data_IF_473850205383
#
_entry.id   IF_473850205383
#
_cell.length_a   1.000
_cell.length_b   1.000
_cell.length_c   1.000
_cell.angle_alpha   90.00
_cell.angle_beta   90.00
_cell.angle_gamma   90.00
#
_symmetry.space_group_name_H-M   'P 1'
#
loop_
_entity.id
_entity.type
_entity.pdbx_description
1 polymer ?
#
# COMPACT_ATOMS: atom_id res chain seq x y z
N UNK A 1 -12.92 11.62 -4.02
CA UNK A 1 -11.81 10.77 -3.22
C UNK A 1 -11.18 10.12 -4.04
N UNK A 2 -9.52 10.05 -3.29
CA UNK A 2 -8.54 9.46 -4.59
C UNK A 2 -8.31 8.10 -4.02
N UNK A 3 -8.27 7.45 -4.95
CA UNK A 3 -8.11 5.80 -4.61
C UNK A 3 -6.96 5.23 -5.47
N UNK A 4 -5.60 4.70 -4.63
CA UNK A 4 -4.38 3.93 -5.58
C UNK A 4 -4.95 2.20 -5.29
N UNK A 5 -4.56 1.17 -6.50
CA UNK A 5 -4.73 -0.10 -5.86
C UNK A 5 -3.49 -0.50 -6.88
N UNK A 6 -2.57 0.18 -7.31
CA UNK A 6 -1.77 -0.33 -8.17
C UNK A 6 -0.19 0.26 -7.26
N UNK A 7 1.07 -0.41 -8.23
CA UNK A 7 2.31 0.13 -7.57
C UNK A 7 3.38 -1.09 -7.83
N UNK A 8 4.62 -1.22 -9.04
CA UNK A 8 5.29 -2.07 -9.30
C UNK A 8 6.50 -2.35 -8.11
N UNK A 9 6.72 -3.29 -7.81
CA UNK A 9 8.14 -3.55 -6.84
C UNK A 9 8.75 -4.65 -7.73
N UNK A 10 10.31 -4.51 -6.78
CA UNK A 10 10.87 -5.31 -7.32
C UNK A 10 11.15 -6.66 -6.43
N UNK A 11 11.07 -8.18 -7.28
CA UNK A 11 11.69 -9.28 -5.99
C UNK A 11 12.71 -9.91 -6.69
N UNK A 12 13.49 -10.22 -5.36
CA UNK A 12 15.02 -10.72 -6.13
C UNK A 12 15.96 -10.81 -5.30
N UNK A 13 16.82 -12.18 -5.54
CA UNK A 13 17.64 -11.55 -3.75
C UNK A 13 18.50 -10.86 -3.44
N UNK A 14 18.40 -10.39 -2.12
CA UNK A 14 19.07 -9.22 -1.52
C UNK A 14 20.68 -9.59 -1.78
N UNK A 15 21.44 -10.41 -1.97
CA UNK A 15 22.79 -10.66 -2.23
C UNK A 15 23.31 -10.10 -4.01
N UNK A 16 22.55 -10.44 -4.65
CA UNK A 16 22.75 -9.48 -6.30
C UNK A 16 21.96 -8.37 -6.57
N UNK A 17 20.98 -7.82 -5.57
CA UNK A 17 20.64 -6.62 -5.72
C UNK A 17 21.08 -5.50 -6.29
N UNK A 18 20.85 -4.64 -6.89
CA UNK A 18 20.96 -3.70 -7.15
C UNK A 18 20.88 -2.34 -6.67
N UNK A 19 21.49 -0.96 -6.92
CA UNK A 19 20.44 0.07 -6.55
C UNK A 19 19.44 0.27 -7.75
N UNK A 20 19.63 0.05 -8.93
CA UNK A 20 18.48 0.54 -10.11
C UNK A 20 17.55 -0.75 -9.60
N UNK A 21 17.50 -2.24 -9.07
CA UNK A 21 16.57 -2.97 -9.10
C UNK A 21 15.91 -2.03 -7.76
N UNK A 22 16.29 -2.04 -6.63
CA UNK A 22 15.77 -1.61 -5.31
C UNK A 22 14.98 0.09 -5.63
N UNK A 23 15.72 0.63 -6.53
CA UNK A 23 14.94 1.80 -7.21
C UNK A 23 14.07 1.73 -7.58
N UNK A 24 13.45 0.52 -8.47
CA UNK A 24 11.95 0.38 -8.86
C UNK A 24 10.74 0.77 -8.38
N UNK A 25 10.72 0.10 -7.37
CA UNK A 25 9.74 -0.13 -6.21
C UNK A 25 9.73 1.37 -5.45
N UNK A 26 10.85 1.91 -5.28
CA UNK A 26 10.78 2.97 -4.89
C UNK A 26 9.91 4.28 -5.55
N UNK A 27 10.61 3.97 -6.95
CA UNK A 27 9.94 5.56 -7.56
C UNK A 27 8.43 4.72 -8.29
N UNK A 28 8.25 3.58 -8.38
CA UNK A 28 6.74 3.40 -8.76
C UNK A 28 5.73 3.16 -7.20
N UNK A 29 5.84 2.05 -7.06
CA UNK A 29 5.16 2.05 -5.81
C UNK A 29 4.59 2.93 -4.53
N UNK A 30 6.44 3.78 -4.08
CA UNK A 30 6.62 4.36 -3.24
C UNK A 30 6.31 5.78 -3.75
N UNK A 31 7.25 6.58 -3.99
CA UNK A 31 6.97 7.82 -4.72
C UNK A 31 5.74 8.48 -5.61
N UNK A 32 5.05 7.08 -6.65
CA UNK A 32 4.13 7.31 -7.60
C UNK A 32 2.66 7.30 -6.07
N UNK A 33 2.67 7.13 -5.37
CA UNK A 33 1.35 7.07 -4.04
C UNK A 33 1.73 8.19 -3.36
N UNK A 34 3.07 8.48 -2.94
CA UNK A 34 3.58 9.63 -2.37
C UNK A 34 3.00 10.98 -3.69
N UNK A 35 3.19 10.93 -3.87
CA UNK A 35 2.97 12.21 -5.23
C UNK A 35 1.40 12.35 -5.81
N UNK A 36 0.79 10.86 -5.62
CA UNK A 36 -0.48 11.16 -5.81
C UNK A 36 -1.37 12.02 -4.68
N UNK A 37 -1.22 11.63 -2.93
CA UNK A 37 -1.21 11.89 -1.90
C UNK A 37 -0.42 13.98 -2.04
N UNK A 38 0.33 14.16 -2.49
CA UNK A 38 1.10 15.64 -2.51
C UNK A 38 0.37 16.74 -3.40
N UNK A 39 -0.36 15.74 -4.62
CA UNK A 39 -0.79 17.08 -5.56
C UNK A 39 -2.41 16.92 -5.55
N UNK A 40 -2.50 15.58 -4.85
CA UNK A 40 -4.03 14.97 -4.83
C UNK A 40 -4.82 15.93 -3.59
N UNK A 41 -4.08 16.44 -2.40
CA UNK A 41 -5.01 17.05 -1.67
C UNK A 41 -5.21 18.70 -1.96
N UNK A 42 -4.40 19.14 -3.27
CA UNK A 42 -4.45 19.83 -3.88
C UNK A 42 -6.45 20.36 -4.36
N UNK A 43 -6.87 18.96 -4.72
CA UNK A 43 -7.96 18.96 -5.58
C UNK A 43 -9.16 18.63 -5.22
N UNK A 44 -8.70 17.93 -4.31
CA UNK A 44 -9.83 17.43 -3.14
C UNK A 44 -10.92 18.55 -2.51
N UNK A 45 -11.94 18.25 -2.48
CA UNK A 45 -13.30 19.13 -1.38
C UNK A 45 -12.77 18.96 0.19
N UNK A 46 -13.25 19.91 0.76
CA UNK A 46 -12.86 19.55 2.24
C UNK A 46 -14.03 18.55 2.70
N UNK A 47 -13.23 17.60 3.76
CA UNK A 47 -13.68 16.04 4.07
C UNK A 47 -13.30 15.43 3.12
N UNK A 48 -12.59 15.44 1.99
CA UNK A 48 -12.43 14.44 1.28
C UNK A 48 -11.56 13.38 1.69
N UNK A 49 -10.83 12.35 0.65
CA UNK A 49 -9.94 11.17 0.76
C UNK A 49 -9.33 10.39 0.21
N UNK A 50 -7.95 9.95 1.14
CA UNK A 50 -7.02 9.05 0.38
C UNK A 50 -6.68 8.31 0.85
N UNK A 51 -7.05 7.22 -0.67
CA UNK A 51 -6.67 5.64 0.59
C UNK A 51 -5.46 5.46 -0.50
N UNK A 52 -4.64 4.86 -0.05
CA UNK A 52 -2.87 3.88 -0.94
C UNK A 52 -3.00 2.72 -0.44
N UNK A 53 -2.06 1.50 -0.92
CA UNK A 53 -2.35 0.25 -1.14
C UNK A 53 -0.66 0.08 -0.46
N UNK A 54 -0.78 -0.43 0.38
CA UNK A 54 1.04 -1.61 0.86
C UNK A 54 0.31 -2.70 0.62
N UNK A 55 0.65 -3.98 1.47
CA UNK A 55 0.68 -4.85 1.81
C UNK A 55 1.26 -5.81 3.13
N UNK A 56 0.62 -7.47 2.99
CA UNK A 56 1.38 -7.69 4.25
C UNK A 56 2.94 -8.15 4.45
N UNK A 57 3.87 -7.73 3.59
CA UNK A 57 5.25 -8.01 3.44
C UNK A 57 5.51 -6.91 4.14
N UNK A 58 4.74 -5.76 4.69
CA UNK A 58 5.05 -4.76 5.51
C UNK A 58 5.25 -5.23 7.12
N UNK A 59 4.89 -6.53 7.21
CA UNK A 59 4.96 -6.94 8.28
C UNK A 59 5.65 -8.64 8.36
N UNK A 60 5.28 -9.22 7.45
CA UNK A 60 5.30 -10.28 7.50
C UNK A 60 6.54 -10.74 6.13
N UNK A 61 7.70 -10.17 6.09
CA UNK A 61 8.83 -10.22 5.52
C UNK A 61 8.86 -11.90 4.52
N UNK A 62 9.00 -11.91 2.99
CA UNK A 62 8.85 -12.91 2.37
C UNK A 62 10.37 -13.13 2.01
N UNK A 63 10.97 -14.60 1.35
CA UNK A 63 12.42 -14.54 0.77
C UNK A 63 12.15 -13.43 -0.61
N UNK A 64 13.35 -12.65 -1.13
CA UNK A 64 13.01 -11.81 -2.11
C UNK A 64 12.51 -11.04 -2.57
N UNK A 65 11.82 -10.55 -0.74
CA UNK A 65 10.91 -9.72 -0.47
C UNK A 65 11.55 -8.36 -0.45
N UNK A 66 12.58 -7.97 0.10
CA UNK A 66 13.59 -6.60 0.51
C UNK A 66 12.50 -5.22 0.06
N UNK A 67 12.52 -5.15 -1.27
CA UNK A 67 12.29 -4.16 -1.88
C UNK A 67 10.62 -3.92 -1.39
N UNK A 68 9.93 -5.07 -1.68
CA UNK A 68 8.31 -4.85 -1.33
C UNK A 68 8.21 -4.41 0.20
N UNK A 69 8.89 -5.11 1.20
CA UNK A 69 8.70 -4.79 2.46
C UNK A 69 9.23 -3.41 3.00
N UNK A 70 10.13 -2.98 2.58
CA UNK A 70 10.78 -1.67 2.68
C UNK A 70 9.96 -0.59 1.75
N UNK A 71 9.44 -0.66 0.55
CA UNK A 71 8.12 0.06 -0.24
C UNK A 71 6.53 -0.04 0.69
N UNK A 72 6.66 -1.15 1.01
CA UNK A 72 5.13 -1.04 1.77
C UNK A 72 5.30 -0.81 3.14
N UNK A 73 5.85 -1.21 4.02
CA UNK A 73 6.58 -0.16 5.39
C UNK A 73 6.74 0.99 5.74
N UNK A 74 7.43 2.02 4.34
CA UNK A 74 7.40 3.41 4.10
C UNK A 74 6.13 3.80 3.91
N UNK A 75 5.36 3.09 3.35
CA UNK A 75 3.45 4.04 2.95
C UNK A 75 3.39 4.19 4.20
N UNK A 76 3.20 2.92 5.13
CA UNK A 76 3.00 3.35 6.36
C UNK A 76 3.11 4.25 7.33
N UNK A 77 4.60 4.51 6.99
CA UNK A 77 5.01 5.73 8.12
C UNK A 77 4.38 6.72 7.14
N UNK A 78 4.25 7.30 6.63
CA UNK A 78 3.70 8.11 5.21
C UNK A 78 2.68 8.46 5.32
N UNK A 79 1.31 7.49 5.46
CA UNK A 79 0.04 8.08 5.94
C UNK A 79 -0.10 8.22 6.97
N UNK A 80 0.48 7.66 8.11
CA UNK A 80 0.28 8.00 9.86
C UNK A 80 1.11 9.36 9.76
N UNK A 81 2.09 9.65 9.46
CA UNK A 81 2.49 11.32 9.52
C UNK A 81 1.66 12.31 8.69
N UNK A 82 1.29 11.86 7.05
CA UNK A 82 0.34 12.91 6.23
C UNK A 82 -0.86 12.86 6.76
N UNK A 83 -1.26 12.17 7.79
CA UNK A 83 -2.56 12.27 8.58
C UNK A 83 -2.17 13.34 9.65
N UNK A 84 -1.48 13.47 10.20
CA UNK A 84 -1.42 14.75 11.20
C UNK A 84 -1.75 16.34 10.15
N UNK A 85 -1.23 15.95 9.10
CA UNK A 85 -1.00 17.52 8.35
C UNK A 85 -1.78 17.66 7.50
N UNK A 86 -2.53 16.52 6.82
CA UNK A 86 -3.56 17.31 6.01
C UNK A 86 -4.65 17.87 6.37
N UNK A 87 -4.45 19.06 4.99
CA UNK A 87 -5.27 20.34 5.44
C UNK A 87 -7.20 20.19 5.01
N UNK A 88 -7.91 20.77 5.56
CA UNK A 88 -9.54 20.96 5.27
C UNK A 88 -10.04 19.47 5.56
N UNK A 89 -9.70 18.72 7.11
CA UNK A 89 -10.53 17.12 7.31
C UNK A 89 -10.18 16.48 6.51
N UNK A 90 -9.05 16.65 5.20
CA UNK A 90 -9.02 15.41 4.34
C UNK A 90 -8.34 14.80 4.99
N UNK A 91 -8.65 13.25 4.98
CA UNK A 91 -8.49 12.18 5.48
C UNK A 91 -7.63 11.04 4.26
N UNK A 92 -6.67 10.52 4.89
CA UNK A 92 -5.67 9.58 4.21
C UNK A 92 -5.58 7.78 5.55
N UNK A 93 -5.31 7.31 4.73
CA UNK A 93 -5.71 5.64 4.73
C UNK A 93 -4.99 4.79 3.99
N UNK A 94 -4.81 3.46 4.74
CA UNK A 94 -3.75 2.69 3.73
C UNK A 94 -4.51 1.19 3.88
N UNK A 95 -4.30 0.34 2.77
CA UNK A 95 -5.10 -0.98 2.78
C UNK A 95 -3.92 -1.92 2.69
N UNK A 96 -4.06 -2.90 3.39
CA UNK A 96 -2.80 -3.41 3.19
C UNK A 96 -3.06 -4.89 3.56
N UNK A 97 -3.42 -5.29 2.27
CA UNK A 97 -4.05 -6.78 2.31
C UNK A 97 -3.23 -7.94 2.00
N UNK A 98 -3.22 -9.30 2.44
CA UNK A 98 -2.40 -10.44 2.19
C UNK A 98 -2.26 -10.43 0.88
N UNK A 99 -1.91 -11.55 0.24
CA UNK A 99 -2.43 -11.78 -1.65
C UNK A 99 -3.68 -12.22 -1.97
N UNK A 100 -4.02 -11.63 -2.70
CA UNK A 100 -5.49 -11.64 -3.71
C UNK A 100 -5.30 -12.74 -4.34
N UNK A 101 -6.79 -13.59 -3.99
CA UNK A 101 -7.04 -14.75 -4.28
C UNK A 101 -6.71 -14.84 -6.12
N UNK A 102 -7.24 -13.79 -6.54
CA UNK A 102 -7.59 -13.90 -7.85
C UNK A 102 -5.47 -13.10 -8.58
N UNK A 103 -4.62 -13.04 -7.65
CA UNK A 103 -3.64 -12.71 -8.27
C UNK A 103 -2.31 -13.82 -7.49
N UNK A 104 -3.03 -14.92 -6.69
CA UNK A 104 -2.48 -15.98 -5.90
C UNK A 104 -1.50 -16.83 -7.18
N UNK A 105 -1.80 -17.65 -8.22
CA UNK A 105 -1.08 -17.75 -9.01
C UNK A 105 0.29 -17.17 -9.78
N UNK A 106 0.43 -16.01 -10.09
CA UNK A 106 1.07 -14.88 -10.34
C UNK A 106 2.57 -15.12 -9.53
N UNK A 107 1.86 -15.09 -8.02
CA UNK A 107 2.73 -15.05 -7.04
C UNK A 107 3.17 -16.31 -6.38
N UNK A 108 3.10 -17.35 -7.02
CA UNK A 108 3.24 -18.70 -6.88
C UNK A 108 4.79 -19.31 -6.47
N UNK A 109 4.97 -19.62 -5.44
CA UNK A 109 6.31 -19.74 -4.21
C UNK A 109 6.75 -18.76 -3.47
N UNK A 110 6.21 -17.48 -3.68
CA UNK A 110 6.82 -16.47 -2.97
C UNK A 110 6.04 -16.26 -1.47
N UNK A 111 4.87 -16.95 -1.51
CA UNK A 111 4.24 -17.06 -0.24
C UNK A 111 3.33 -18.20 0.34
N UNK A 112 4.80 -18.89 1.04
CA UNK A 112 4.74 -20.33 1.23
C UNK A 112 3.71 -20.43 2.75
N UNK A 113 2.14 -20.68 2.67
CA UNK A 113 1.65 -20.62 4.09
C UNK A 113 0.87 -19.86 4.24
N UNK A 114 0.84 -18.82 3.20
CA UNK A 114 0.11 -17.54 3.47
C UNK A 114 -1.35 -17.54 2.78
N UNK A 115 -2.17 -17.04 3.84
CA UNK A 115 -3.69 -17.46 2.90
C UNK A 115 -4.20 -16.03 2.23
N UNK A 116 -4.86 -16.23 1.06
CA UNK A 116 -4.99 -15.61 0.29
C UNK A 116 -6.58 -14.88 0.60
N UNK A 117 -7.35 -13.49 -0.18
CA UNK A 117 -8.37 -12.76 -0.19
C UNK A 117 -8.94 -12.24 -1.17
N UNK A 118 -9.98 -12.78 -1.48
CA UNK A 118 -10.68 -12.09 -2.74
C UNK A 118 -10.43 -10.75 -2.90
N UNK A 119 -10.40 -10.42 -3.58
CA UNK A 119 -10.27 -8.73 -4.21
C UNK A 119 -11.70 -7.98 -3.98
N UNK A 120 -12.75 -8.94 -3.61
CA UNK A 120 -14.17 -8.14 -2.87
C UNK A 120 -14.18 -7.84 -1.50
N UNK A 121 -13.25 -8.52 -0.71
CA UNK A 121 -13.23 -8.61 0.79
C UNK A 121 -11.94 -7.35 1.02
N UNK A 122 -10.85 -7.06 0.00
CA UNK A 122 -10.24 -6.09 0.21
C UNK A 122 -10.98 -4.75 -0.13
N UNK A 123 -11.95 -4.60 -1.29
CA UNK A 123 -12.59 -3.83 -1.70
C UNK A 123 -13.48 -2.39 -0.63
N UNK A 124 -14.24 -3.71 0.42
CA UNK A 124 -14.27 -3.09 2.06
C UNK A 124 -14.06 -2.48 2.40
N UNK A 125 -12.68 -2.88 2.62
CA UNK A 125 -11.67 -1.76 3.26
C UNK A 125 -11.41 -0.87 2.74
N UNK A 126 -11.28 -0.63 1.47
CA UNK A 126 -11.48 1.02 0.65
C UNK A 126 -12.63 1.80 0.88
N UNK A 127 -13.76 1.00 0.93
CA UNK A 127 -15.11 1.75 0.79
C UNK A 127 -15.05 2.24 2.39
N UNK A 128 -14.57 1.13 3.73
CA UNK A 128 -14.69 1.59 4.97
C UNK A 128 -13.65 3.02 5.15
N UNK A 129 -12.49 3.12 4.07
CA UNK A 129 -11.50 4.29 4.06
C UNK A 129 -12.07 5.68 4.04
N UNK A 130 -13.01 5.09 2.48
CA UNK A 130 -13.67 6.67 1.56
C UNK A 130 -14.85 6.94 2.31
N UNK A 131 -15.71 6.19 2.86
CA UNK A 131 -17.04 6.45 3.19
C UNK A 131 -16.57 6.83 5.32
N UNK A 132 -15.97 6.04 5.60
CA UNK A 132 -15.64 6.15 6.85
C UNK A 132 -15.41 7.43 7.46
N UNK A 133 -14.79 7.72 9.06
CA UNK A 133 -14.32 8.92 9.59
C UNK A 133 -12.79 8.59 9.91
N UNK A 134 -12.38 7.80 9.71
CA UNK A 134 -10.86 7.06 10.25
C UNK A 134 -10.28 8.07 9.14
N UNK A 135 -8.45 8.30 10.28
CA UNK A 135 -7.54 8.94 9.29
C UNK A 135 -6.16 8.68 9.82
N UNK A 136 -5.01 8.43 8.93
CA UNK A 136 -4.16 7.69 9.64
C UNK A 136 -3.82 6.38 10.05
N UNK A 137 -5.26 5.43 9.35
CA UNK A 137 -5.14 3.88 9.59
C UNK A 137 -4.86 3.07 8.71
N UNK A 138 -4.10 2.34 9.43
CA UNK A 138 -3.94 1.13 8.30
C UNK A 138 -4.61 -0.19 8.06
N UNK A 139 -5.32 -0.50 7.38
CA UNK A 139 -6.23 -1.69 7.14
C UNK A 139 -5.80 -2.92 6.84
N UNK A 140 -5.48 -3.99 7.83
CA UNK A 140 -5.11 -5.23 7.37
C UNK A 140 -6.73 -6.02 7.05
N UNK A 141 -5.75 -6.66 6.05
CA UNK A 141 -6.92 -7.72 4.92
C UNK A 141 -6.43 -8.94 5.01
N UNK A 142 -7.19 -10.26 5.57
CA UNK A 142 -6.69 -11.06 5.33
C UNK A 142 -5.82 -11.62 6.44
N UNK A 143 -4.85 -10.71 7.83
CA UNK A 143 -4.22 -11.71 8.25
C UNK A 143 -3.90 -10.33 9.86
#
# INVERSE_FOLDING_TARGET
AIVSASGGLYFGPLATMKDSDFNQGLQDKLLGQVRLALTGQHYLNEGGSITLISGIVAHEPIAQGVNATTVNAALEGFVRAAACELPRGIRINLISPTVLTESAEAYDGFFPGFESVPAATVAQAYRRSVEGVQSGRVYKVGY
#
